data_IF_802683111865
#
_entry.id   IF_802683111865
#
_cell.length_a   1.000
_cell.length_b   1.000
_cell.length_c   1.000
_cell.angle_alpha   90.00
_cell.angle_beta   90.00
_cell.angle_gamma   90.00
#
_symmetry.space_group_name_H-M   'P 1'
#
loop_
_entity.id
_entity.type
_entity.pdbx_description
1 polymer ?
#
# COMPACT_ATOMS: atom_id res chain seq x y z
N UNK A 1 13.45 -7.79 -3.27
CA UNK A 1 13.32 -9.10 -2.72
C UNK A 1 11.72 -9.50 -3.02
N UNK A 2 10.61 -9.06 -1.51
CA UNK A 2 9.47 -9.16 -1.74
C UNK A 2 8.88 -9.10 -2.84
N UNK A 3 9.10 -8.12 -3.73
CA UNK A 3 8.11 -7.97 -5.00
C UNK A 3 8.19 -9.19 -5.83
N UNK A 4 9.47 -9.82 -5.91
CA UNK A 4 9.89 -11.21 -7.20
C UNK A 4 8.99 -12.18 -6.40
N UNK A 5 8.56 -12.61 -5.43
CA UNK A 5 7.60 -13.23 -4.47
C UNK A 5 6.08 -13.61 -4.63
N UNK A 6 6.03 -12.11 -4.65
CA UNK A 6 4.67 -11.63 -4.88
C UNK A 6 4.60 -9.99 -5.12
N UNK A 7 3.71 -9.99 -6.32
CA UNK A 7 3.59 -8.42 -6.67
C UNK A 7 2.68 -7.96 -5.73
N UNK A 8 1.71 -8.00 -4.74
CA UNK A 8 0.61 -7.14 -3.74
C UNK A 8 1.88 -6.02 -2.96
N UNK A 9 2.81 -6.52 -3.02
CA UNK A 9 4.09 -6.07 -1.93
C UNK A 9 4.27 -4.56 -2.54
N UNK A 10 3.82 -4.18 -4.01
CA UNK A 10 3.83 -2.91 -4.53
C UNK A 10 2.74 -1.76 -4.34
N UNK A 11 2.22 -2.35 -3.23
CA UNK A 11 0.72 -1.82 -2.48
C UNK A 11 1.80 -0.90 -1.56
N UNK A 12 2.87 -1.02 -1.26
CA UNK A 12 3.48 -0.50 -0.25
C UNK A 12 4.89 0.81 -0.66
N UNK A 13 4.28 0.44 -2.26
CA UNK A 13 4.93 1.79 -3.23
C UNK A 13 4.60 3.10 -2.74
N UNK A 14 3.71 3.91 -2.98
CA UNK A 14 3.28 4.93 -2.34
C UNK A 14 4.08 5.75 -1.46
N UNK A 15 4.34 4.48 -0.50
CA UNK A 15 4.21 5.17 1.21
C UNK A 15 5.85 5.05 1.28
N UNK A 16 6.79 4.19 0.55
CA UNK A 16 8.07 4.28 0.45
C UNK A 16 8.64 5.26 -0.50
N UNK A 17 7.82 5.40 -1.49
CA UNK A 17 8.53 6.71 -2.79
C UNK A 17 8.21 8.41 -1.66
N UNK A 18 7.33 8.21 -0.91
CA UNK A 18 6.94 9.40 -0.25
C UNK A 18 8.50 9.34 0.85
N UNK A 19 8.32 8.35 1.93
CA UNK A 19 9.61 8.04 2.85
C UNK A 19 10.87 8.66 1.99
N UNK A 20 11.30 7.99 0.99
CA UNK A 20 12.84 8.53 0.09
C UNK A 20 12.64 9.92 0.18
N UNK A 21 11.65 10.43 -0.43
CA UNK A 21 11.62 11.82 -0.41
C UNK A 21 11.89 12.67 0.47
N UNK A 22 11.23 12.41 2.01
CA UNK A 22 11.15 13.29 3.16
C UNK A 22 12.29 12.37 4.10
N UNK A 23 13.29 11.64 3.87
CA UNK A 23 14.63 11.12 4.35
C UNK A 23 15.88 11.54 3.82
N UNK A 24 15.69 11.51 2.15
CA UNK A 24 16.63 11.84 1.40
C UNK A 24 16.94 13.12 1.20
N UNK A 25 18.10 13.86 0.98
CA UNK A 25 18.58 15.03 0.94
C UNK A 25 17.93 15.60 -0.70
N UNK A 26 18.27 14.85 -1.35
CA UNK A 26 18.39 15.21 -3.01
C UNK A 26 17.47 14.09 -3.89
N UNK A 27 17.02 14.33 -4.62
CA UNK A 27 16.01 13.52 -5.63
C UNK A 27 17.13 12.19 -6.36
N UNK A 28 18.60 12.82 -6.46
CA UNK A 28 19.39 11.73 -7.01
C UNK A 28 19.45 10.39 -5.91
N UNK A 29 19.71 11.00 -4.87
CA UNK A 29 19.81 9.71 -3.40
C UNK A 29 18.55 8.67 -3.59
N UNK A 30 17.45 9.37 -3.88
CA UNK A 30 16.01 8.76 -3.95
C UNK A 30 16.22 8.30 -4.91
N UNK A 31 16.89 8.58 -6.29
CA UNK A 31 16.95 7.62 -7.52
C UNK A 31 17.67 6.15 -7.45
N UNK A 32 18.71 6.47 -6.59
CA UNK A 32 19.44 5.78 -6.31
C UNK A 32 18.92 4.63 -5.46
N UNK A 33 18.46 4.98 -4.45
CA UNK A 33 17.58 3.73 -3.38
C UNK A 33 16.92 2.65 -4.35
N UNK A 34 15.90 3.90 -4.80
CA UNK A 34 14.88 3.00 -6.26
C UNK A 34 15.60 2.44 -7.04
N UNK A 35 16.85 2.99 -7.50
CA UNK A 35 17.76 1.83 -8.34
C UNK A 35 18.02 0.62 -7.87
N UNK A 36 18.56 0.61 -6.53
CA UNK A 36 18.88 -0.72 -5.84
C UNK A 36 17.68 -1.56 -5.89
N UNK A 37 16.29 -1.21 -5.47
CA UNK A 37 14.77 -1.85 -5.46
C UNK A 37 15.31 -2.56 -7.22
N UNK A 38 14.86 -1.60 -8.25
CA UNK A 38 14.43 -1.81 -9.94
C UNK A 38 16.28 -3.04 -10.10
N UNK A 39 17.28 -2.96 -9.73
CA UNK A 39 18.34 -3.75 -10.09
C UNK A 39 18.53 -5.14 -9.10
N UNK A 40 17.58 -5.34 -8.53
CA UNK A 40 17.60 -6.38 -7.73
C UNK A 40 16.22 -7.02 -8.34
N UNK A 41 15.43 -6.39 -8.87
CA UNK A 41 14.32 -7.50 -9.73
C UNK A 41 14.73 -7.91 -10.90
N UNK A 42 15.73 -6.95 -11.90
CA UNK A 42 16.79 -7.08 -12.89
C UNK A 42 17.27 -8.48 -13.19
N UNK A 43 18.35 -8.64 -11.53
CA UNK A 43 19.45 -9.74 -11.44
C UNK A 43 18.42 -10.80 -11.43
N UNK A 44 17.46 -10.70 -10.61
CA UNK A 44 17.00 -12.24 -10.87
C UNK A 44 15.51 -12.67 -11.59
N UNK A 45 15.37 -11.73 -12.30
CA UNK A 45 14.17 -11.43 -13.66
C UNK A 45 15.51 -12.02 -15.24
N UNK A 46 16.70 -11.98 -14.48
CA UNK A 46 17.59 -11.98 -15.83
C UNK A 46 17.81 -13.30 -16.36
N UNK A 47 17.61 -14.45 -15.83
CA UNK A 47 16.96 -15.73 -16.86
C UNK A 47 16.00 -15.37 -17.64
N UNK A 48 15.11 -15.22 -17.33
CA UNK A 48 14.00 -15.20 -17.83
C UNK A 48 13.94 -13.37 -19.33
N UNK A 49 14.39 -12.49 -18.60
CA UNK A 49 14.85 -11.11 -19.77
C UNK A 49 15.52 -11.47 -20.64
N UNK A 50 16.93 -12.28 -20.31
CA UNK A 50 17.43 -12.62 -21.61
C UNK A 50 17.08 -13.72 -22.51
N UNK A 51 15.86 -14.54 -22.00
CA UNK A 51 15.92 -15.68 -22.94
C UNK A 51 14.34 -15.44 -23.55
N UNK A 52 13.70 -15.29 -22.62
CA UNK A 52 11.82 -14.18 -22.87
C UNK A 52 11.76 -13.51 -22.37
N UNK A 53 12.11 -12.24 -22.74
CA UNK A 53 11.65 -10.80 -22.69
C UNK A 53 9.96 -10.65 -22.39
N UNK A 54 9.30 -10.86 -23.87
CA UNK A 54 8.12 -10.18 -24.05
C UNK A 54 7.38 -11.63 -22.73
N UNK A 55 7.66 -12.74 -22.96
CA UNK A 55 6.74 -13.18 -22.07
C UNK A 55 7.11 -13.38 -20.45
N UNK A 56 7.94 -12.94 -20.12
CA UNK A 56 8.66 -12.70 -18.84
C UNK A 56 7.90 -11.06 -19.02
N UNK A 57 7.78 -10.26 -19.27
CA UNK A 57 7.19 -9.13 -18.69
C UNK A 57 5.73 -9.30 -18.81
N UNK A 58 4.83 -9.71 -19.99
CA UNK A 58 3.01 -10.07 -19.58
C UNK A 58 2.90 -11.03 -18.75
N UNK A 59 4.00 -12.32 -17.98
CA UNK A 59 3.56 -13.06 -17.55
C UNK A 59 3.78 -12.85 -16.22
N UNK A 60 4.81 -11.87 -15.88
CA UNK A 60 5.44 -11.26 -14.50
C UNK A 60 4.18 -10.77 -13.58
N UNK A 61 3.50 -9.73 -14.44
CA UNK A 61 2.36 -8.39 -14.14
C UNK A 61 1.16 -9.08 -14.29
N UNK A 62 0.98 -9.78 -15.49
CA UNK A 62 -0.47 -10.35 -16.02
C UNK A 62 -1.37 -9.10 -16.03
N UNK A 63 -1.70 -8.06 -16.36
CA UNK A 63 -2.30 -7.06 -16.18
C UNK A 63 -3.50 -7.17 -16.81
N UNK A 64 -3.92 -8.09 -17.28
CA UNK A 64 -5.08 -8.61 -18.51
C UNK A 64 -5.63 -8.96 -18.09
N UNK A 65 -5.14 -9.81 -16.60
CA UNK A 65 -6.08 -10.96 -15.60
C UNK A 65 -7.32 -10.51 -15.59
N UNK A 66 -8.20 -10.78 -15.31
CA UNK A 66 -9.55 -10.50 -14.61
C UNK A 66 -9.69 -12.24 -13.89
N UNK A 67 -9.53 -11.92 -12.74
CA UNK A 67 -9.60 -12.51 -11.17
C UNK A 67 -11.06 -13.36 -11.42
N UNK A 68 -11.44 -14.64 -11.15
CA UNK A 68 -12.81 -15.67 -11.04
C UNK A 68 -13.40 -14.47 -9.94
N UNK A 69 -14.73 -14.24 -10.27
CA UNK A 69 -15.38 -13.87 -9.21
C UNK A 69 -15.60 -14.90 -8.07
N UNK A 70 -15.67 -16.25 -8.05
CA UNK A 70 -16.04 -17.53 -7.14
C UNK A 70 -14.84 -16.99 -6.02
N UNK A 71 -13.74 -16.76 -6.64
CA UNK A 71 -12.39 -16.78 -5.36
C UNK A 71 -12.17 -15.27 -4.62
N UNK A 72 -13.11 -14.22 -5.30
CA UNK A 72 -12.80 -13.19 -4.26
C UNK A 72 -13.39 -12.55 -2.80
N UNK A 73 -12.98 -12.31 -2.06
CA UNK A 73 -13.06 -11.76 -0.77
C UNK A 73 -14.23 -10.46 -0.70
N UNK A 74 -13.39 -9.33 -1.58
CA UNK A 74 -13.84 -8.05 -1.48
C UNK A 74 -14.84 -8.48 -2.69
N UNK A 75 -15.91 -7.20 -2.39
CA UNK A 75 -17.03 -6.86 -3.65
C UNK A 75 -17.61 -7.80 -4.13
N UNK A 76 -17.61 -9.29 -3.19
CA UNK A 76 -18.72 -10.07 -3.01
C UNK A 76 -19.81 -10.22 -3.36
N UNK A 77 -20.87 -9.04 -2.40
CA UNK A 77 -22.03 -8.57 -2.74
C UNK A 77 -22.34 -7.54 -3.86
N UNK A 78 -21.55 -7.40 -4.72
CA UNK A 78 -22.07 -6.94 -6.18
C UNK A 78 -22.33 -8.32 -6.93
N UNK A 79 -23.19 -8.30 -8.54
CA UNK A 79 -23.26 -9.42 -8.87
C UNK A 79 -22.21 -9.32 -9.71
N UNK A 80 -21.64 -10.71 -10.21
CA UNK A 80 -20.45 -11.05 -11.05
C UNK A 80 -20.67 -9.98 -12.38
N UNK A 81 -21.47 -9.76 -13.12
CA UNK A 81 -21.73 -8.90 -14.34
C UNK A 81 -20.79 -8.09 -14.08
N UNK A 82 -21.70 -7.22 -12.35
CA UNK A 82 -21.61 -5.54 -12.12
C UNK A 82 -19.71 -5.52 -11.42
N UNK A 83 -19.16 -7.36 -11.19
CA UNK A 83 -18.27 -7.12 -10.51
C UNK A 83 -17.13 -7.23 -11.97
N UNK A 84 -17.42 -7.83 -13.01
CA UNK A 84 -16.66 -8.07 -14.08
C UNK A 84 -16.44 -6.59 -14.72
N UNK A 85 -17.61 -5.24 -14.85
CA UNK A 85 -17.56 -4.35 -15.37
C UNK A 85 -15.99 -3.30 -15.53
N UNK A 86 -15.68 -2.96 -16.60
CA UNK A 86 -14.32 -2.51 -16.66
C UNK A 86 -14.75 -1.24 -15.58
N UNK A 87 -16.32 -0.04 -15.48
CA UNK A 87 -16.59 0.70 -14.57
C UNK A 87 -15.86 0.72 -13.48
N UNK A 88 -16.46 -0.58 -12.52
CA UNK A 88 -16.07 -0.49 -11.44
C UNK A 88 -14.27 -0.74 -11.71
N UNK A 89 -13.56 -0.76 -12.31
CA UNK A 89 -12.09 -1.93 -12.08
C UNK A 89 -12.05 0.27 -12.09
N UNK A 90 -12.26 1.34 -12.94
CA UNK A 90 -11.69 2.08 -12.83
C UNK A 90 -12.12 3.21 -11.77
N UNK A 91 -13.59 3.17 -11.73
CA UNK A 91 -13.89 3.68 -10.18
C UNK A 91 -12.96 3.56 -9.00
N UNK A 92 -12.80 2.10 -8.98
CA UNK A 92 -11.87 1.92 -7.67
C UNK A 92 -10.18 1.78 -7.53
N UNK A 93 -9.71 1.76 -9.07
CA UNK A 93 -8.32 3.14 -9.04
C UNK A 93 -8.56 4.27 -8.89
N UNK A 94 -9.68 4.75 -9.47
CA UNK A 94 -9.79 6.32 -9.28
C UNK A 94 -9.99 6.67 -7.84
N UNK A 95 -10.52 6.05 -6.90
CA UNK A 95 -10.68 5.95 -5.43
C UNK A 95 -9.63 5.80 -4.46
N UNK A 96 -8.86 4.64 -5.01
CA UNK A 96 -7.83 4.70 -3.99
C UNK A 96 -6.45 5.52 -4.68
N UNK A 97 -6.02 6.04 -6.15
CA UNK A 97 -5.62 6.54 -6.12
C UNK A 97 -5.93 8.21 -5.55
N UNK A 98 -7.41 8.58 -5.11
CA UNK A 98 -7.41 10.11 -4.67
C UNK A 98 -7.31 9.43 -2.98
N UNK A 99 -7.66 8.62 -2.38
CA UNK A 99 -7.56 7.91 -1.04
C UNK A 99 -5.33 8.57 -1.02
N UNK A 100 -4.71 7.63 -1.54
CA UNK A 100 -3.67 8.22 -1.66
C UNK A 100 -2.99 9.42 -1.64
N UNK A 101 -3.67 10.39 -2.43
CA UNK A 101 -3.27 12.26 -2.32
C UNK A 101 -3.85 11.99 -1.11
N UNK A 102 -5.05 12.07 -0.64
CA UNK A 102 -5.52 12.84 0.64
C UNK A 102 -4.95 12.13 2.12
N UNK A 103 -4.09 10.94 2.09
CA UNK A 103 -3.15 10.42 2.60
C UNK A 103 -1.57 10.64 2.80
N UNK A 104 -1.25 11.28 1.56
CA UNK A 104 -0.16 12.06 1.43
C UNK A 104 -0.07 13.08 1.88
N UNK A 105 -0.97 14.24 1.49
CA UNK A 105 -1.34 15.57 2.12
C UNK A 105 -1.36 15.06 3.87
N UNK A 106 -1.50 14.37 4.44
CA UNK A 106 -1.94 14.05 6.09
C UNK A 106 -0.62 13.43 6.68
N UNK A 107 0.34 12.34 5.48
CA UNK A 107 1.51 12.40 5.56
C UNK A 107 2.41 13.54 5.89
N UNK A 108 2.42 14.27 4.71
CA UNK A 108 3.36 15.30 4.41
C UNK A 108 3.09 16.33 5.92
N UNK A 109 1.93 16.33 6.03
CA UNK A 109 1.59 17.68 7.41
C UNK A 109 2.36 16.94 8.51
N UNK A 110 1.83 15.92 8.66
CA UNK A 110 2.87 14.97 9.97
C UNK A 110 4.04 14.71 9.80
N UNK A 111 4.77 14.77 8.70
CA UNK A 111 6.55 14.59 8.57
C UNK A 111 6.87 16.07 9.24
N UNK A 112 6.23 17.28 9.06
CA UNK A 112 6.93 18.61 9.10
C UNK A 112 7.27 18.83 11.56
N UNK A 113 5.43 17.56 12.00
CA UNK A 113 6.27 17.60 12.98
C UNK A 113 7.25 17.00 13.40
N UNK A 114 7.33 15.74 13.10
CA UNK A 114 8.56 14.49 12.96
C UNK A 114 9.76 15.06 13.42
N UNK A 115 10.45 15.96 12.33
CA UNK A 115 11.97 16.86 12.56
C UNK A 115 12.10 17.79 11.54
N UNK A 116 11.48 19.32 11.48
CA UNK A 116 11.98 19.81 10.63
C UNK A 116 11.97 19.37 8.66
N UNK A 117 11.32 18.36 8.34
CA UNK A 117 11.40 17.40 7.47
C UNK A 117 10.88 18.36 6.10
N UNK A 118 11.19 18.84 5.58
CA UNK A 118 11.40 19.42 4.14
C UNK A 118 11.37 18.25 3.11
N UNK A 119 10.62 18.27 2.46
CA UNK A 119 10.80 17.18 1.03
C UNK A 119 11.58 17.73 -0.01
N UNK A 120 12.46 16.52 -0.11
CA UNK A 120 13.41 16.81 -1.25
C UNK A 120 13.45 17.67 -2.23
N UNK A 121 12.13 17.45 -2.75
CA UNK A 121 11.55 18.03 -3.98
C UNK A 121 11.21 19.94 -3.75
N UNK A 122 11.22 19.92 -2.51
CA UNK A 122 11.01 21.85 -2.23
C UNK A 122 12.11 22.35 -1.80
N UNK A 123 13.37 21.42 -1.66
CA UNK A 123 14.33 21.98 -1.16
C UNK A 123 15.35 22.39 -2.43
N UNK A 124 14.88 21.60 -3.38
CA UNK A 124 15.58 21.94 -5.04
C UNK A 124 15.52 23.34 -5.05
N UNK A 125 14.29 24.04 -5.16
CA UNK A 125 14.09 25.04 -5.72
C UNK A 125 13.87 26.06 -4.69
N UNK A 126 14.84 25.58 -3.39
CA UNK A 126 14.99 26.39 -1.94
C UNK A 126 16.49 26.48 -2.25
N UNK A 127 17.24 26.33 -3.40
CA UNK A 127 18.62 26.43 -3.11
C UNK A 127 19.20 28.17 -2.88
N UNK A 128 18.80 28.88 -1.99
CA UNK A 128 19.48 29.66 -1.92
C UNK A 128 19.29 30.33 -0.18
N UNK A 129 20.14 29.85 0.85
CA UNK A 129 19.91 29.88 2.06
C UNK A 129 20.94 28.74 3.15
N UNK A 130 22.05 29.25 3.27
CA UNK A 130 22.91 28.77 4.26
C UNK A 130 22.28 28.78 5.35
N UNK A 131 21.77 27.30 6.36
CA UNK A 131 21.80 26.76 7.48
C UNK A 131 21.22 25.77 7.60
N UNK A 132 21.43 24.31 7.41
CA UNK A 132 20.96 23.55 8.73
C UNK A 132 22.08 22.30 7.87
N UNK A 133 23.43 22.15 7.65
CA UNK A 133 24.12 20.78 7.26
C UNK A 133 24.68 20.54 8.96
N UNK A 134 23.67 18.99 9.27
CA UNK A 134 24.03 18.27 10.16
C UNK A 134 23.20 17.36 10.52
N UNK A 135 21.74 17.63 10.81
CA UNK A 135 20.42 16.78 11.59
C UNK A 135 20.08 16.14 10.82
N UNK A 136 21.12 14.95 10.72
CA UNK A 136 20.44 13.36 10.25
C UNK A 136 18.91 13.57 10.73
N UNK A 137 18.01 13.47 9.24
CA UNK A 137 16.72 13.42 9.60
C UNK A 137 16.14 12.28 10.29
N UNK A 138 15.82 11.96 11.41
CA UNK A 138 15.03 10.50 11.94
C UNK A 138 13.69 10.76 11.52
N UNK A 139 13.06 10.33 10.71
CA UNK A 139 11.83 9.61 10.47
C UNK A 139 11.38 9.31 11.44
N UNK A 140 10.45 8.62 12.71
CA UNK A 140 10.04 8.23 13.56
C UNK A 140 9.63 6.23 13.24
N UNK A 141 10.17 5.53 13.36
CA UNK A 141 9.52 4.09 13.49
C UNK A 141 8.43 4.08 13.05
N UNK A 142 7.66 4.68 13.54
CA UNK A 142 6.21 4.58 14.29
C UNK A 142 5.55 5.17 12.97
N UNK A 143 6.55 6.44 12.45
CA UNK A 143 5.72 7.10 10.86
C UNK A 143 5.65 6.65 9.97
N UNK A 144 6.98 5.77 10.17
CA UNK A 144 7.46 5.28 8.45
C UNK A 144 6.53 4.03 8.80
N UNK A 145 6.03 2.99 9.72
CA UNK A 145 5.24 1.89 9.33
C UNK A 145 3.72 2.21 9.11
N UNK A 146 3.48 2.98 10.19
CA UNK A 146 2.08 3.68 9.91
C UNK A 146 2.25 4.05 7.87
N UNK A 147 3.22 4.87 7.31
CA UNK A 147 2.65 5.37 6.27
C UNK A 147 2.56 4.03 5.20
N UNK A 148 3.91 3.33 5.50
CA UNK A 148 3.55 2.15 4.67
C UNK A 148 2.77 1.04 4.58
N UNK A 149 2.12 0.90 5.99
CA UNK A 149 1.15 -0.12 6.29
C UNK A 149 -0.66 0.94 5.70
N UNK A 150 -0.54 2.12 5.70
CA UNK A 150 -1.69 2.48 5.63
C UNK A 150 -1.43 2.47 3.89
N UNK A 151 -0.39 2.59 3.43
CA UNK A 151 -0.33 2.83 1.94
C UNK A 151 -0.98 1.28 1.52
N UNK A 152 -0.69 0.23 1.99
CA UNK A 152 -0.77 -1.28 1.39
C UNK A 152 -2.70 -1.33 2.08
N UNK A 153 -3.17 -0.88 3.24
CA UNK A 153 -4.04 -1.19 3.40
C UNK A 153 -5.24 -0.59 2.56
N UNK A 154 -4.81 0.62 1.56
CA UNK A 154 -5.34 1.35 0.86
C UNK A 154 -5.54 1.07 -0.69
N UNK A 155 -4.43 0.09 -0.78
CA UNK A 155 -4.50 -0.65 -1.99
C UNK A 155 -5.51 -1.70 -1.96
N UNK A 156 -5.45 -2.34 -0.34
CA UNK A 156 -6.25 -3.92 -0.14
C UNK A 156 -7.94 -3.30 -0.06
N UNK A 157 -8.37 -1.99 0.31
CA UNK A 157 -9.30 -1.84 0.61
C UNK A 157 -10.22 -1.65 -1.23
N UNK A 158 -9.34 -0.82 -1.70
CA UNK A 158 -9.60 -0.75 -3.16
C UNK A 158 -9.70 -1.89 -3.96
N UNK A 159 -8.65 -2.90 -4.09
CA UNK A 159 -8.54 -3.91 -4.87
C UNK A 159 -10.02 -4.53 -5.09
N UNK A 160 -10.35 -4.75 -6.61
CA UNK A 160 -11.08 -5.72 -6.85
C UNK A 160 -11.35 -6.68 -6.88
N UNK A 161 -10.61 -7.27 -6.50
CA UNK A 161 -10.29 -8.71 -6.50
C UNK A 161 -9.00 -9.25 -5.44
N UNK A 162 -9.29 -10.17 -4.47
CA UNK A 162 -8.39 -10.31 -3.24
C UNK A 162 -8.53 -11.63 -3.24
N UNK A 163 -7.82 -12.48 -3.21
CA UNK A 163 -8.05 -13.57 -2.88
C UNK A 163 -7.55 -14.54 -1.44
N UNK A 164 -8.35 -15.40 -0.72
CA UNK A 164 -7.92 -15.51 0.95
C UNK A 164 -6.57 -15.78 1.27
N UNK A 165 -5.85 -15.74 0.56
CA UNK A 165 -4.24 -16.48 0.41
C UNK A 165 -3.45 -14.86 0.92
N UNK A 166 -4.12 -14.06 0.56
CA UNK A 166 -3.22 -12.21 0.38
C UNK A 166 -3.64 -12.42 1.90
N UNK A 167 -4.53 -12.70 3.09
CA UNK A 167 -4.82 -12.33 4.03
C UNK A 167 -3.48 -12.28 4.99
N UNK A 168 -3.04 -13.18 5.15
CA UNK A 168 -1.75 -13.39 6.03
C UNK A 168 -0.22 -12.55 5.48
N UNK A 169 -0.72 -11.88 4.10
CA UNK A 169 0.03 -10.63 3.85
C UNK A 169 0.06 -9.42 4.48
N UNK A 170 -1.52 -8.82 4.93
CA UNK A 170 -1.39 -7.77 5.88
C UNK A 170 -2.25 -7.84 6.88
N UNK A 171 -2.22 -9.26 7.58
CA UNK A 171 -2.89 -9.19 8.89
C UNK A 171 -2.08 -8.78 9.67
N UNK A 172 -1.05 -8.46 10.19
CA UNK A 172 -0.35 -8.33 10.79
C UNK A 172 -0.53 -6.95 10.97
N UNK A 173 -0.54 -6.13 9.90
CA UNK A 173 -0.36 -4.20 9.59
C UNK A 173 -1.88 -4.28 10.08
N UNK A 174 -2.77 -5.11 10.15
CA UNK A 174 -4.46 -4.75 10.79
C UNK A 174 -4.18 -4.31 12.43
N UNK A 175 -4.09 -4.91 13.34
CA UNK A 175 -3.72 -4.68 14.76
C UNK A 175 -2.96 -3.59 15.08
N UNK A 176 -1.99 -3.20 14.07
CA UNK A 176 -1.06 -2.00 14.73
C UNK A 176 -1.70 -0.87 13.81
N UNK A 177 -1.97 -0.62 12.72
CA UNK A 177 -3.11 0.58 12.20
C UNK A 177 -4.44 0.79 13.48
N UNK A 178 -4.88 -0.27 13.75
CA UNK A 178 -5.97 -0.18 14.79
C UNK A 178 -5.42 0.36 16.37
N UNK A 179 -4.71 0.14 16.98
CA UNK A 179 -4.02 0.36 17.67
C UNK A 179 -2.91 1.58 17.99
N UNK A 180 -2.75 2.06 17.36
CA UNK A 180 -1.38 3.07 16.91
C UNK A 180 -1.70 4.15 17.92
N UNK A 181 -2.82 5.03 17.96
CA UNK A 181 -4.14 5.95 18.86
C UNK A 181 -3.64 6.07 19.80
N UNK A 182 -3.44 4.79 20.43
CA UNK A 182 -3.22 4.63 21.76
C UNK A 182 -4.32 4.98 23.08
N UNK A 183 -5.14 5.22 21.92
CA UNK A 183 -6.80 5.73 23.53
C UNK A 183 -7.47 4.57 23.68
N UNK A 184 -7.72 4.83 25.12
CA UNK A 184 -8.23 3.55 25.98
C UNK A 184 -9.45 3.77 26.06
N UNK A 185 -10.12 4.65 25.50
CA UNK A 185 -12.06 4.59 24.87
C UNK A 185 -12.49 3.41 24.87
N UNK A 186 -13.27 2.60 25.84
CA UNK A 186 -13.78 1.98 26.03
C UNK A 186 -15.24 1.49 24.16
N UNK A 187 -15.44 2.57 23.92
CA UNK A 187 -16.17 2.69 22.80
C UNK A 187 -15.35 2.34 21.46
N UNK A 188 -14.13 2.83 21.57
CA UNK A 188 -12.96 2.54 20.57
C UNK A 188 -12.45 1.43 20.50
N UNK A 189 -12.18 0.66 21.85
CA UNK A 189 -12.13 -1.04 22.07
C UNK A 189 -12.37 -1.86 21.61
N UNK A 190 -13.95 -1.24 21.47
CA UNK A 190 -15.15 -2.30 20.98
C UNK A 190 -14.96 -2.47 19.90
N UNK A 191 -15.14 -1.04 18.94
CA UNK A 191 -15.00 -0.81 17.41
C UNK A 191 -13.96 -1.74 17.08
N UNK A 192 -12.58 -1.66 17.75
CA UNK A 192 -11.30 -2.05 17.61
C UNK A 192 -11.44 -4.05 17.35
N UNK A 193 -12.52 -4.22 18.67
CA UNK A 193 -12.36 -5.65 18.49
C UNK A 193 -13.82 -6.26 17.00
N UNK A 194 -15.05 -5.57 16.79
CA UNK A 194 -15.69 -5.79 16.14
C UNK A 194 -15.11 -5.75 14.51
N UNK A 195 -14.32 -4.82 14.74
CA UNK A 195 -13.52 -4.56 13.50
C UNK A 195 -12.76 -5.80 12.71
N UNK A 196 -11.72 -6.20 13.76
CA UNK A 196 -11.02 -7.47 13.70
C UNK A 196 -11.73 -9.25 13.67
N UNK A 197 -12.73 -9.05 14.44
CA UNK A 197 -14.06 -10.40 14.56
C UNK A 197 -14.58 -10.12 12.91
N UNK A 198 -14.89 -8.82 12.25
CA UNK A 198 -15.51 -8.91 11.16
C UNK A 198 -14.62 -9.24 9.78
N UNK A 199 -13.06 -8.89 9.88
CA UNK A 199 -11.99 -9.50 8.96
C UNK A 199 -12.26 -10.84 9.41
N UNK A 200 -11.63 -11.50 10.59
CA UNK A 200 -11.79 -12.73 10.45
C UNK A 200 -12.68 -13.57 10.44
N UNK A 201 -14.17 -13.32 10.27
CA UNK A 201 -15.36 -13.63 9.78
C UNK A 201 -15.61 -13.88 8.56
N UNK A 202 -14.86 -12.49 7.96
CA UNK A 202 -14.96 -11.92 6.13
C UNK A 202 -13.99 -13.30 5.68
N UNK A 203 -12.74 -13.62 5.91
CA UNK A 203 -11.60 -14.59 5.59
C UNK A 203 -12.07 -16.02 5.93
N UNK A 204 -12.56 -16.42 7.04
CA UNK A 204 -13.37 -17.41 7.70
C UNK A 204 -14.64 -18.58 6.83
N UNK A 205 -15.18 -17.47 6.28
CA UNK A 205 -16.18 -18.00 5.41
C UNK A 205 -15.86 -18.30 4.04
N UNK A 206 -15.82 -19.11 3.49
CA UNK A 206 -15.76 -20.15 2.31
C UNK A 206 -16.99 -20.71 1.53
N UNK A 207 -17.32 -20.61 0.75
CA UNK A 207 -16.95 -19.34 0.05
C UNK A 207 -17.69 -18.28 0.01
N UNK A 208 -16.85 -16.75 0.06
CA UNK A 208 -17.69 -15.44 0.29
C UNK A 208 -18.88 -15.69 0.33
N UNK A 209 -19.58 -14.50 0.83
CA UNK A 209 -20.85 -14.35 0.92
C UNK A 209 -21.26 -12.60 0.85
N UNK A 210 -22.04 -12.48 0.12
CA UNK A 210 -22.72 -10.79 0.22
C UNK A 210 -22.49 -10.62 1.40
N UNK A 211 -22.70 -10.98 2.48
CA UNK A 211 -22.66 -10.37 4.27
C UNK A 211 -21.05 -10.81 4.76
N UNK A 212 -20.00 -11.50 3.78
CA UNK A 212 -19.19 -11.42 4.68
C UNK A 212 -18.32 -10.45 3.94
N UNK A 213 -18.20 -10.02 2.98
CA UNK A 213 -17.74 -8.73 1.88
C UNK A 213 -18.00 -7.47 2.00
N UNK A 214 -19.46 -7.55 2.37
CA UNK A 214 -20.11 -6.53 3.25
C UNK A 214 -19.27 -5.75 4.29
N UNK A 215 -19.61 -7.12 5.65
CA UNK A 215 -18.69 -6.68 6.71
C UNK A 215 -17.26 -6.11 6.27
N UNK A 216 -16.35 -6.86 5.29
CA UNK A 216 -15.16 -6.30 5.21
C UNK A 216 -14.79 -5.00 4.40
N UNK A 217 -16.34 -4.38 3.65
CA UNK A 217 -15.90 -3.23 3.19
C UNK A 217 -16.37 -1.92 4.44
N UNK A 218 -17.31 -1.92 5.09
CA UNK A 218 -17.48 -1.27 6.38
C UNK A 218 -16.69 -1.07 7.74
#
# INVERSE_FOLDING_TARGET
IAVSIKMNVLLYAPGLLLLFLQTNDTLVETFICLSICAGVQLILGAPFLLTYPESYLRKAFEFDRVFMYKWTVNWKFLSEDNFLRKELSLLLLFLHLLALIVCAVKWLSLAKTQTGARIGLLKTFESNGNMAKNQKRHLTPEYILFTLFTSNMIGIVFCRSIHYQFYSWYFHTIPYLLLIDGSHNFVLGAMRILILAGIEYAYNIFPATPLSSAILQI
#
